data_IF_088719607828
#
_entry.id   IF_088719607828
#
_cell.length_a   1.000
_cell.length_b   1.000
_cell.length_c   1.000
_cell.angle_alpha   90.00
_cell.angle_beta   90.00
_cell.angle_gamma   90.00
#
_symmetry.space_group_name_H-M   'P 1'
#
loop_
_entity.id
_entity.type
_entity.pdbx_description
1 polymer ?
#
# COMPACT_ATOMS: atom_id res chain seq x y z
N UNK A 1 -29.79 -66.65 55.31
CA UNK A 1 -28.29 -67.45 55.27
C UNK A 1 -27.83 -66.96 54.05
N UNK A 2 -27.54 -66.00 53.16
CA UNK A 2 -25.98 -65.45 53.05
C UNK A 2 -25.33 -66.44 52.06
N UNK A 3 -25.51 -65.90 50.44
CA UNK A 3 -24.16 -64.80 50.38
C UNK A 3 -24.57 -64.68 49.11
N UNK A 4 -24.70 -63.63 48.05
CA UNK A 4 -23.10 -62.66 48.03
C UNK A 4 -22.24 -62.51 47.41
N UNK A 5 -22.50 -62.29 45.51
CA UNK A 5 -21.68 -62.21 44.62
C UNK A 5 -21.69 -60.68 44.32
N UNK A 6 -20.33 -60.24 43.72
CA UNK A 6 -20.02 -58.79 43.59
C UNK A 6 -19.59 -58.26 42.30
N UNK A 7 -19.60 -57.14 42.42
CA UNK A 7 -20.00 -55.96 41.21
C UNK A 7 -17.87 -55.58 41.21
N UNK A 8 -17.55 -55.76 40.11
CA UNK A 8 -16.15 -54.58 39.77
C UNK A 8 -16.31 -53.71 39.85
N UNK A 9 -15.41 -52.81 40.41
CA UNK A 9 -15.32 -51.43 40.24
C UNK A 9 -14.48 -50.66 38.88
N UNK A 10 -14.89 -49.53 38.92
CA UNK A 10 -14.57 -47.89 37.90
C UNK A 10 -13.18 -47.33 38.29
N UNK A 11 -12.54 -46.95 37.47
CA UNK A 11 -11.31 -46.47 38.24
C UNK A 11 -11.70 -44.66 37.70
N UNK A 12 -11.07 -44.35 38.96
CA UNK A 12 -11.01 -42.57 39.02
C UNK A 12 -9.87 -41.94 38.28
N UNK A 13 -10.46 -40.68 37.81
CA UNK A 13 -9.53 -40.07 37.15
C UNK A 13 -8.73 -38.79 38.20
N UNK A 14 -7.23 -38.89 37.70
CA UNK A 14 -6.38 -38.05 38.88
C UNK A 14 -6.36 -36.75 38.18
N UNK A 15 -6.63 -36.00 38.50
CA UNK A 15 -6.43 -34.74 37.79
C UNK A 15 -4.56 -33.85 38.41
N UNK A 16 -3.89 -33.87 37.39
CA UNK A 16 -2.50 -32.68 38.11
C UNK A 16 -2.89 -31.11 37.20
N UNK A 17 -2.99 -30.87 37.91
CA UNK A 17 -2.62 -29.41 37.55
C UNK A 17 -1.00 -28.46 37.90
N UNK A 18 -0.85 -27.90 36.98
CA UNK A 18 0.52 -27.03 37.24
C UNK A 18 0.47 -25.80 36.80
N UNK A 19 0.52 -24.59 38.21
CA UNK A 19 0.68 -23.37 37.67
C UNK A 19 2.28 -22.75 37.88
N UNK A 20 2.50 -21.76 36.70
CA UNK A 20 4.00 -21.79 36.73
C UNK A 20 4.89 -20.83 37.17
N UNK A 21 5.53 -20.97 37.55
CA UNK A 21 6.56 -20.32 38.67
C UNK A 21 7.80 -20.01 38.07
N UNK A 22 7.96 -18.72 37.69
CA UNK A 22 9.40 -17.46 37.51
C UNK A 22 10.82 -18.15 37.97
N UNK A 23 12.18 -17.73 37.08
CA UNK A 23 13.29 -17.39 37.56
C UNK A 23 13.95 -17.33 35.96
N UNK A 24 14.15 -15.73 35.72
CA UNK A 24 15.10 -15.09 36.04
C UNK A 24 16.40 -14.97 35.08
N UNK A 25 16.88 -14.10 34.53
CA UNK A 25 18.13 -13.50 34.06
C UNK A 25 19.08 -14.38 33.49
N UNK A 26 20.09 -13.66 32.25
CA UNK A 26 20.28 -12.37 32.13
C UNK A 26 20.78 -11.96 30.93
N UNK A 27 20.95 -10.47 31.19
CA UNK A 27 21.04 -9.97 29.95
C UNK A 27 22.33 -9.80 29.09
N UNK A 28 22.75 -8.80 27.87
CA UNK A 28 23.78 -8.04 27.62
C UNK A 28 23.31 -7.18 26.03
N UNK A 29 22.65 -6.02 26.66
CA UNK A 29 22.78 -4.54 26.71
C UNK A 29 23.86 -3.97 26.00
N UNK A 30 23.19 -2.83 25.21
CA UNK A 30 24.21 -1.66 24.60
C UNK A 30 22.91 -0.91 24.13
N UNK A 31 22.10 0.64 25.20
CA UNK A 31 22.22 1.14 25.31
C UNK A 31 21.58 2.99 24.82
N UNK A 32 20.28 2.94 24.82
CA UNK A 32 19.56 4.21 24.53
C UNK A 32 19.86 4.81 25.30
N UNK A 33 20.17 6.47 25.56
CA UNK A 33 19.77 7.61 26.36
C UNK A 33 18.75 8.38 26.12
N UNK A 34 17.88 8.29 27.33
CA UNK A 34 17.08 9.32 27.22
C UNK A 34 17.32 10.33 27.69
N UNK A 35 16.64 12.01 27.22
CA UNK A 35 17.06 13.14 27.63
C UNK A 35 15.76 13.93 27.25
N UNK A 36 15.18 14.21 28.94
CA UNK A 36 13.84 15.10 29.31
C UNK A 36 14.68 16.60 29.67
N UNK A 37 14.06 17.15 28.65
CA UNK A 37 14.37 18.64 29.87
C UNK A 37 12.73 19.91 29.48
N UNK A 38 12.40 19.98 29.71
CA UNK A 38 11.54 21.01 30.25
C UNK A 38 11.65 22.25 30.62
N UNK A 39 12.42 23.41 30.18
CA UNK A 39 12.21 24.72 30.82
C UNK A 39 11.53 26.13 29.79
N UNK A 40 10.07 26.57 30.38
CA UNK A 40 9.51 27.78 30.21
C UNK A 40 10.58 29.06 31.09
N UNK A 41 11.37 29.99 29.90
CA UNK A 41 11.58 31.05 30.41
C UNK A 41 11.09 32.30 29.69
N UNK A 42 10.22 33.16 30.05
CA UNK A 42 9.47 34.52 29.58
C UNK A 42 10.76 35.72 29.78
N UNK A 43 10.65 36.39 28.80
CA UNK A 43 11.40 37.91 29.06
C UNK A 43 10.86 38.94 28.10
N UNK A 44 10.13 39.39 27.79
CA UNK A 44 9.98 41.04 26.54
C UNK A 44 10.68 41.81 27.19
N UNK A 45 11.15 42.65 26.76
CA UNK A 45 12.15 43.67 26.63
C UNK A 45 12.18 44.73 25.59
N UNK A 46 11.82 46.20 25.90
CA UNK A 46 11.09 47.09 24.51
C UNK A 46 12.66 47.65 24.71
N UNK A 47 12.62 48.89 23.47
CA UNK A 47 13.85 50.15 22.86
C UNK A 47 14.26 49.87 21.77
N UNK A 48 13.39 50.34 20.74
CA UNK A 48 13.33 51.97 20.46
C UNK A 48 14.35 52.66 19.67
N UNK A 49 14.24 53.42 18.63
CA UNK A 49 15.04 54.75 17.84
C UNK A 49 16.19 54.33 17.00
N UNK A 50 16.28 55.03 15.63
CA UNK A 50 15.79 55.92 15.19
C UNK A 50 16.43 55.98 13.86
N UNK A 51 15.27 56.47 13.31
CA UNK A 51 16.44 57.66 12.00
C UNK A 51 17.80 56.95 11.26
N UNK A 52 18.10 57.09 10.21
CA UNK A 52 17.86 58.09 8.84
C UNK A 52 18.68 58.09 7.52
N UNK A 53 17.68 58.08 6.57
CA UNK A 53 18.19 58.46 4.99
C UNK A 53 19.53 58.56 4.72
N UNK A 54 19.25 57.67 3.56
CA UNK A 54 20.61 57.77 2.22
C UNK A 54 20.22 57.57 1.52
N UNK A 55 19.78 58.63 0.40
CA UNK A 55 19.74 58.46 -1.16
C UNK A 55 21.27 58.88 -1.57
N UNK A 56 21.00 57.81 -3.03
CA UNK A 56 22.69 58.23 -3.96
C UNK A 56 22.22 57.32 -5.23
N UNK A 57 21.47 58.21 -6.09
CA UNK A 57 21.62 58.07 -7.37
C UNK A 57 22.48 58.34 -7.97
N UNK A 58 23.13 57.31 -8.93
CA UNK A 58 23.94 57.44 -10.37
C UNK A 58 23.48 56.92 -11.03
N UNK A 59 22.99 57.48 -12.15
CA UNK A 59 22.63 56.47 -13.64
C UNK A 59 23.97 57.20 -14.46
N UNK A 60 24.32 55.61 -15.21
CA UNK A 60 24.68 56.10 -16.69
C UNK A 60 24.36 55.26 -17.59
N UNK A 61 23.73 55.07 -18.87
CA UNK A 61 23.60 54.37 -19.55
C UNK A 61 24.39 54.53 -20.83
N UNK A 62 24.23 53.66 -21.44
CA UNK A 62 25.52 52.94 -22.81
C UNK A 62 25.00 51.68 -23.66
N UNK A 63 24.08 51.82 -24.28
CA UNK A 63 24.15 50.47 -25.23
C UNK A 63 25.06 49.66 -25.70
N UNK A 64 24.41 48.20 -25.68
CA UNK A 64 25.45 47.05 -26.70
C UNK A 64 24.28 46.33 -27.11
N UNK A 65 24.19 45.93 -28.78
CA UNK A 65 23.29 44.67 -28.80
C UNK A 65 24.10 43.58 -28.64
N UNK A 66 23.17 42.72 -28.10
CA UNK A 66 23.59 41.53 -28.13
C UNK A 66 22.34 40.34 -28.38
N UNK A 67 22.32 39.64 -29.90
CA UNK A 67 21.20 39.13 -29.83
C UNK A 67 21.27 37.43 -29.50
N UNK A 68 20.77 37.04 -28.33
CA UNK A 68 20.76 35.58 -27.89
C UNK A 68 19.52 34.99 -27.14
N UNK A 69 19.08 33.79 -28.08
CA UNK A 69 18.52 33.35 -27.90
C UNK A 69 18.09 32.45 -26.04
N UNK A 70 17.71 32.97 -25.66
CA UNK A 70 17.33 32.44 -24.20
C UNK A 70 15.91 31.63 -24.28
N UNK A 71 15.78 30.54 -24.69
CA UNK A 71 14.69 29.49 -24.30
C UNK A 71 14.33 29.92 -22.99
N UNK A 72 13.52 30.61 -22.47
CA UNK A 72 12.55 29.91 -21.13
C UNK A 72 12.42 28.55 -20.64
N UNK A 73 12.55 28.33 -20.08
CA UNK A 73 12.63 26.76 -19.43
C UNK A 73 10.90 27.15 -18.88
N UNK A 74 10.04 25.89 -19.74
CA UNK A 74 8.74 25.80 -19.66
C UNK A 74 8.86 24.74 -19.14
N UNK A 75 8.33 24.59 -17.89
CA UNK A 75 7.86 23.32 -17.25
C UNK A 75 7.22 22.04 -18.14
N UNK A 76 8.15 21.16 -18.54
CA UNK A 76 7.29 20.28 -19.34
C UNK A 76 6.86 18.97 -18.02
N UNK A 77 5.98 19.50 -17.25
CA UNK A 77 4.76 18.50 -17.03
C UNK A 77 4.11 18.62 -18.52
N UNK A 78 4.57 17.46 -18.81
CA UNK A 78 2.86 16.81 -20.13
C UNK A 78 2.05 17.09 -19.40
N UNK A 79 0.66 17.22 -20.06
CA UNK A 79 -0.37 17.06 -19.85
C UNK A 79 -0.99 15.67 -18.79
N UNK A 80 -1.32 15.87 -17.50
CA UNK A 80 -1.83 14.80 -17.10
C UNK A 80 -2.60 13.68 -17.53
N UNK A 81 -3.00 12.81 -17.56
CA UNK A 81 -3.69 12.10 -18.08
C UNK A 81 -5.16 12.89 -18.29
N UNK A 82 -5.46 12.68 -19.60
CA UNK A 82 -7.00 13.74 -19.38
C UNK A 82 -8.00 12.76 -18.44
N UNK A 83 -8.29 13.71 -17.80
CA UNK A 83 -9.13 12.96 -16.56
C UNK A 83 -10.49 12.73 -17.28
N UNK A 84 -10.72 11.60 -17.57
CA UNK A 84 -12.24 12.15 -18.24
C UNK A 84 -13.38 12.09 -17.57
N UNK A 85 -13.78 13.15 -18.33
CA UNK A 85 -14.38 14.50 -17.67
C UNK A 85 -15.91 13.74 -17.75
N UNK A 86 -16.14 12.26 -17.93
CA UNK A 86 -17.36 11.64 -17.75
C UNK A 86 -17.35 10.87 -16.04
N UNK A 87 -16.51 10.94 -15.62
CA UNK A 87 -16.00 10.13 -14.09
C UNK A 87 -17.10 10.87 -13.08
N UNK A 88 -17.93 10.48 -12.53
CA UNK A 88 -18.85 10.94 -11.85
C UNK A 88 -18.75 10.31 -10.32
N UNK A 89 -18.38 8.82 -10.09
CA UNK A 89 -17.81 8.37 -8.75
C UNK A 89 -16.99 7.68 -8.90
N UNK A 90 -15.87 8.05 -7.30
CA UNK A 90 -14.64 7.04 -7.40
C UNK A 90 -14.95 6.52 -5.77
N UNK A 91 -14.53 5.23 -6.75
CA UNK A 91 -14.89 4.23 -5.30
C UNK A 91 -13.25 4.05 -4.82
N UNK A 92 -12.95 3.88 -3.68
CA UNK A 92 -11.50 4.29 -2.66
C UNK A 92 -12.14 2.85 -1.82
N UNK A 93 -11.16 1.87 -2.50
CA UNK A 93 -11.05 0.18 -1.78
C UNK A 93 -9.73 0.08 -0.86
N UNK A 94 -10.24 -0.05 0.45
CA UNK A 94 -9.01 -0.52 0.94
C UNK A 94 -8.82 -2.17 0.50
N UNK A 95 -7.89 -2.57 0.85
CA UNK A 95 -7.21 -4.41 0.05
C UNK A 95 -7.41 -4.80 1.33
N UNK A 96 -7.03 -5.60 2.00
CA UNK A 96 -6.53 -6.30 3.19
C UNK A 96 -7.69 -6.70 4.16
N UNK A 97 -7.98 -7.06 4.41
CA UNK A 97 -9.53 -7.29 4.87
C UNK A 97 -10.68 -6.98 4.42
N UNK A 98 -10.83 -6.24 3.26
CA UNK A 98 -12.26 -5.51 2.43
C UNK A 98 -11.98 -6.44 0.98
N UNK A 99 -11.33 -6.06 0.23
CA UNK A 99 -11.19 -7.04 -1.02
C UNK A 99 -10.78 -8.90 -0.58
N UNK A 100 -9.34 -8.80 -0.47
CA UNK A 100 -8.88 -10.01 0.20
C UNK A 100 -9.35 -10.19 1.84
N UNK A 101 -8.56 -11.37 2.05
CA UNK A 101 -8.28 -11.99 3.15
C UNK A 101 -6.58 -11.91 3.12
N UNK A 102 -6.21 -11.61 3.78
CA UNK A 102 -4.82 -12.05 4.35
C UNK A 102 -4.18 -11.91 5.56
N UNK A 103 -3.93 -10.91 6.35
CA UNK A 103 -3.37 -10.94 7.31
C UNK A 103 -4.44 -11.35 8.61
N UNK A 104 -5.86 -11.48 8.23
CA UNK A 104 -6.36 -12.31 9.00
C UNK A 104 -6.49 -13.76 9.19
N UNK A 105 -5.79 -14.34 7.85
CA UNK A 105 -5.45 -16.18 7.81
C UNK A 105 -4.28 -16.55 8.42
N UNK A 106 -3.65 -15.22 8.35
CA UNK A 106 -2.01 -15.13 9.03
C UNK A 106 -2.40 -15.39 10.57
N UNK A 107 -2.89 -14.53 11.29
CA UNK A 107 -3.37 -14.35 12.42
C UNK A 107 -3.62 -15.49 12.98
N UNK A 108 -4.67 -16.22 12.35
CA UNK A 108 -6.16 -17.34 12.50
C UNK A 108 -6.98 -16.58 13.17
N UNK A 109 -7.30 -15.23 12.85
CA UNK A 109 -8.46 -14.17 13.57
C UNK A 109 -9.63 -14.67 12.43
N UNK A 110 -9.34 -14.96 11.68
CA UNK A 110 -10.50 -14.97 10.09
C UNK A 110 -11.41 -16.60 10.61
N UNK A 111 -10.53 -17.58 11.32
CA UNK A 111 -10.78 -18.85 11.31
C UNK A 111 -11.45 -18.96 13.02
N UNK A 112 -11.23 -17.77 14.34
CA UNK A 112 -11.86 -17.76 15.02
C UNK A 112 -13.34 -16.70 15.27
N UNK A 113 -13.26 -16.52 13.78
CA UNK A 113 -14.93 -15.40 13.56
C UNK A 113 -15.61 -16.11 12.92
N UNK A 114 -14.91 -16.67 11.87
CA UNK A 114 -15.74 -17.93 11.05
C UNK A 114 -16.12 -19.26 11.10
N UNK A 115 -15.50 -19.84 12.14
CA UNK A 115 -15.50 -21.22 12.67
C UNK A 115 -14.72 -21.98 11.53
N UNK A 116 -13.53 -21.52 11.07
CA UNK A 116 -12.99 -22.69 10.23
C UNK A 116 -11.54 -23.17 11.41
N UNK A 117 -11.19 -24.01 10.74
CA UNK A 117 -10.16 -24.67 11.31
C UNK A 117 -8.60 -23.67 11.73
N UNK A 118 -7.97 -23.75 12.65
CA UNK A 118 -6.65 -22.47 12.44
C UNK A 118 -5.89 -23.04 11.76
N UNK A 119 -5.45 -24.00 12.24
CA UNK A 119 -4.18 -24.61 11.44
C UNK A 119 -3.79 -24.36 9.94
N UNK A 120 -5.31 -25.14 9.05
CA UNK A 120 -5.65 -25.02 7.88
C UNK A 120 -5.40 -23.64 7.60
N UNK A 121 -6.18 -22.40 7.95
CA UNK A 121 -6.15 -21.29 8.00
C UNK A 121 -4.58 -20.72 7.72
N UNK A 122 -3.97 -20.70 8.66
CA UNK A 122 -2.78 -20.46 8.92
C UNK A 122 -1.40 -20.87 7.98
N UNK A 123 -1.63 -22.15 7.56
CA UNK A 123 -0.98 -22.77 6.27
C UNK A 123 -1.57 -22.00 5.09
N UNK A 124 -2.58 -21.80 4.83
CA UNK A 124 -2.96 -21.24 3.43
C UNK A 124 -2.54 -19.69 3.52
N UNK A 125 -2.57 -18.73 4.38
CA UNK A 125 -1.98 -17.16 4.76
C UNK A 125 -0.61 -17.70 4.28
N UNK A 126 0.01 -18.70 4.75
CA UNK A 126 1.54 -18.60 4.90
C UNK A 126 2.10 -18.99 3.72
N UNK A 127 1.22 -19.81 3.20
CA UNK A 127 1.60 -20.04 1.29
C UNK A 127 1.71 -18.88 0.56
N UNK A 128 0.58 -18.27 0.98
CA UNK A 128 0.19 -16.92 -0.20
C UNK A 128 1.49 -15.44 0.52
N UNK A 129 1.88 -15.76 1.45
CA UNK A 129 2.73 -14.27 1.91
C UNK A 129 3.81 -14.90 1.09
N UNK A 130 4.52 -16.34 1.25
CA UNK A 130 5.12 -16.81 0.64
C UNK A 130 5.73 -16.59 -1.22
N UNK A 131 4.41 -16.76 -1.48
CA UNK A 131 4.37 -16.63 -2.85
C UNK A 131 3.95 -14.49 -3.52
N UNK A 132 3.88 -13.72 -2.51
CA UNK A 132 3.38 -12.49 -2.56
C UNK A 132 5.18 -11.80 -2.75
N UNK A 133 5.88 -12.04 -1.13
CA UNK A 133 7.37 -11.75 -1.14
C UNK A 133 7.92 -12.54 -2.81
N UNK A 134 8.34 -13.90 -2.68
CA UNK A 134 8.70 -14.42 -4.17
C UNK A 134 8.62 -13.76 -5.14
N UNK A 135 7.19 -13.42 -5.53
CA UNK A 135 7.19 -12.12 -6.50
C UNK A 135 7.61 -11.07 -6.55
N UNK A 136 7.51 -10.15 -5.15
CA UNK A 136 7.91 -9.11 -5.31
C UNK A 136 9.03 -8.62 -4.90
N UNK A 137 10.17 -9.87 -4.90
CA UNK A 137 11.44 -10.06 -5.12
C UNK A 137 12.25 -10.58 -6.44
N UNK A 138 11.14 -11.28 -7.30
CA UNK A 138 11.90 -12.12 -7.99
C UNK A 138 11.71 -11.50 -9.22
N UNK A 139 10.76 -10.12 -9.53
CA UNK A 139 9.56 -9.78 -10.49
C UNK A 139 9.66 -7.72 -10.37
N UNK A 140 9.53 -7.71 -9.24
CA UNK A 140 9.35 -6.20 -8.63
C UNK A 140 10.43 -5.69 -7.90
N UNK A 141 11.74 -6.20 -8.03
CA UNK A 141 12.49 -5.43 -7.32
C UNK A 141 12.26 -4.82 -5.77
N UNK A 142 11.52 -5.92 -4.98
CA UNK A 142 11.43 -5.54 -3.40
C UNK A 142 12.78 -5.54 -3.13
N UNK A 143 13.36 -6.52 -2.58
CA UNK A 143 14.77 -6.21 -2.21
C UNK A 143 15.36 -5.12 -2.68
N UNK A 144 15.05 -4.54 -3.85
CA UNK A 144 16.11 -3.49 -3.99
C UNK A 144 15.12 -2.05 -3.39
N UNK A 145 13.77 -1.77 -3.57
CA UNK A 145 12.75 -1.02 -3.38
C UNK A 145 12.34 -0.73 -1.81
N UNK A 146 12.54 -1.39 -0.74
CA UNK A 146 11.82 -2.07 0.76
C UNK A 146 12.36 -0.53 1.46
N UNK A 147 13.41 -0.34 0.91
CA UNK A 147 13.70 1.21 2.12
C UNK A 147 13.56 2.56 1.39
N UNK A 148 13.40 2.52 -0.13
CA UNK A 148 12.86 3.61 -0.87
C UNK A 148 11.47 3.39 -1.13
N UNK A 149 10.48 2.90 -0.74
CA UNK A 149 9.38 2.60 -1.32
C UNK A 149 8.54 4.33 -1.36
N UNK A 150 7.63 4.19 -2.56
CA UNK A 150 7.09 5.28 -3.19
C UNK A 150 5.35 5.03 -2.68
N UNK A 151 4.68 6.24 -2.93
CA UNK A 151 3.03 6.25 -2.50
C UNK A 151 2.50 5.59 -4.06
N UNK A 152 2.81 6.07 -5.35
CA UNK A 152 2.11 5.78 -6.26
C UNK A 152 3.03 5.82 -7.24
N UNK A 153 3.02 4.96 -8.86
CA UNK A 153 4.03 3.94 -9.17
C UNK A 153 4.81 5.31 -10.23
N UNK A 154 4.23 6.64 -10.52
CA UNK A 154 4.79 7.93 -11.17
C UNK A 154 5.47 8.52 -10.79
N UNK A 155 5.69 8.40 -8.91
CA UNK A 155 6.35 9.63 -8.20
C UNK A 155 7.64 9.95 -8.56
N UNK A 156 8.30 8.67 -9.30
CA UNK A 156 9.99 9.08 -9.36
C UNK A 156 10.25 9.18 -10.65
N UNK A 157 8.95 9.51 -11.24
CA UNK A 157 9.04 9.26 -13.12
C UNK A 157 9.45 10.85 -13.60
N UNK A 158 9.65 11.69 -13.12
CA UNK A 158 10.21 12.75 -13.38
C UNK A 158 11.88 12.66 -13.64
N UNK A 159 12.40 11.61 -13.04
CA UNK A 159 13.58 11.21 -12.91
C UNK A 159 14.39 10.34 -14.75
N UNK A 160 13.44 9.88 -14.89
CA UNK A 160 13.04 8.96 -16.26
C UNK A 160 13.78 9.83 -16.90
N UNK A 161 14.83 9.02 -17.88
CA UNK A 161 15.27 9.82 -19.09
C UNK A 161 14.61 9.43 -20.44
N UNK A 162 13.60 8.10 -20.35
CA UNK A 162 12.96 7.15 -20.87
C UNK A 162 13.49 6.12 -21.96
N UNK A 163 14.59 5.87 -21.50
CA UNK A 163 15.75 5.08 -22.09
C UNK A 163 15.01 3.66 -21.95
N UNK A 164 14.67 2.59 -23.29
CA UNK A 164 14.56 0.87 -23.36
C UNK A 164 15.09 0.42 -22.83
N UNK A 165 14.08 -0.25 -21.84
CA UNK A 165 14.78 -1.27 -20.74
C UNK A 165 15.09 -2.28 -20.35
N UNK A 166 14.43 -2.80 -22.40
CA UNK A 166 14.57 -4.38 -22.46
C UNK A 166 15.85 -5.05 -22.22
N UNK A 167 17.39 -3.82 -22.64
CA UNK A 167 18.44 -4.80 -22.04
C UNK A 167 18.95 -4.01 -21.04
N UNK A 168 18.62 -3.41 -20.35
CA UNK A 168 19.21 -2.74 -18.86
C UNK A 168 19.51 -4.00 -18.15
N UNK A 169 20.56 -4.23 -17.40
CA UNK A 169 20.86 -4.91 -16.34
C UNK A 169 20.85 -4.35 -14.90
N UNK A 170 19.66 -4.18 -14.78
CA UNK A 170 19.63 -4.05 -12.89
C UNK A 170 20.52 -4.52 -11.95
N UNK A 171 20.70 -5.61 -12.49
CA UNK A 171 21.48 -6.61 -11.26
C UNK A 171 22.74 -5.64 -11.16
N UNK A 172 23.62 -5.25 -11.97
CA UNK A 172 24.78 -4.90 -12.07
C UNK A 172 24.69 -3.51 -12.32
N UNK A 173 24.01 -2.45 -12.21
CA UNK A 173 23.45 -1.07 -12.10
C UNK A 173 24.57 -0.61 -10.92
N UNK A 174 24.31 -1.15 -9.70
CA UNK A 174 24.86 -0.39 -8.62
C UNK A 174 24.37 0.55 -7.65
N UNK A 175 22.67 0.22 -7.71
CA UNK A 175 21.63 1.12 -7.21
C UNK A 175 21.96 0.71 -5.79
N UNK A 176 21.97 -0.37 -5.06
CA UNK A 176 22.76 -0.34 -3.40
C UNK A 176 23.06 0.07 -2.92
N UNK A 177 24.84 -0.06 -3.97
CA UNK A 177 25.89 0.77 -3.46
C UNK A 177 25.57 2.72 -3.40
N UNK A 178 24.82 2.47 -4.93
CA UNK A 178 24.64 4.44 -4.66
C UNK A 178 23.75 4.71 -3.60
N UNK A 179 22.78 3.76 -2.89
CA UNK A 179 21.91 4.21 -2.33
C UNK A 179 22.33 4.76 -0.86
N UNK A 180 23.22 3.80 0.01
CA UNK A 180 23.87 4.30 0.85
C UNK A 180 24.61 5.12 1.17
N UNK A 181 25.29 5.91 -0.26
CA UNK A 181 25.59 6.51 -0.34
C UNK A 181 24.81 7.98 -0.44
N UNK A 182 23.50 8.11 -1.04
CA UNK A 182 22.82 9.37 -0.97
C UNK A 182 22.05 9.13 -0.06
N UNK A 183 22.02 8.63 0.81
CA UNK A 183 21.53 8.55 2.55
C UNK A 183 22.53 9.05 3.77
N UNK A 184 23.72 9.22 2.94
CA UNK A 184 24.61 9.71 3.91
C UNK A 184 25.57 10.97 3.27
N UNK A 185 25.52 11.53 1.91
CA UNK A 185 25.76 12.64 1.37
C UNK A 185 24.97 13.34 0.82
N UNK A 186 25.37 14.47 0.30
CA UNK A 186 24.10 15.75 -0.18
C UNK A 186 24.98 15.85 -1.55
N UNK A 187 25.95 15.13 -1.78
CA UNK A 187 26.61 15.54 -3.11
C UNK A 187 26.12 14.16 -4.31
N UNK A 188 25.19 14.32 -4.92
CA UNK A 188 25.12 14.44 -6.65
C UNK A 188 23.94 12.97 -6.79
N UNK A 189 22.62 13.14 -6.04
CA UNK A 189 21.82 12.08 -6.05
C UNK A 189 20.63 11.99 -7.68
N UNK A 190 21.67 12.52 -8.29
CA UNK A 190 20.76 12.21 -9.67
C UNK A 190 21.34 11.08 -10.56
N UNK A 191 22.25 9.94 -10.35
CA UNK A 191 21.86 8.93 -11.00
C UNK A 191 21.19 8.07 -10.03
N UNK A 192 20.96 8.10 -8.81
CA UNK A 192 20.31 7.08 -8.12
C UNK A 192 18.91 6.92 -8.49
N UNK A 193 18.71 8.45 -8.11
CA UNK A 193 16.87 8.61 -8.53
C UNK A 193 16.29 8.05 -9.51
N UNK A 194 17.42 8.73 -11.35
CA UNK A 194 17.23 7.50 -12.33
C UNK A 194 16.94 6.19 -12.18
N UNK A 195 18.07 5.29 -11.41
CA UNK A 195 17.56 4.37 -11.52
C UNK A 195 16.75 3.42 -10.48
N UNK A 196 16.32 4.72 -9.78
CA UNK A 196 14.95 4.21 -9.10
C UNK A 196 13.46 4.44 -9.90
N UNK A 197 14.31 5.64 -10.65
CA UNK A 197 12.99 5.36 -11.65
C UNK A 197 12.63 4.48 -12.69
N UNK A 198 13.43 3.99 -12.98
CA UNK A 198 14.10 2.79 -13.99
C UNK A 198 12.96 1.05 -13.33
N UNK A 199 13.40 1.19 -11.95
CA UNK A 199 12.99 0.18 -11.29
C UNK A 199 11.53 0.02 -11.20
N UNK A 200 10.52 1.37 -10.76
CA UNK A 200 9.30 1.41 -10.69
C UNK A 200 8.37 1.96 -12.49
N UNK A 201 9.38 2.23 -13.37
CA UNK A 201 9.05 2.06 -14.84
C UNK A 201 9.33 0.97 -15.19
N UNK A 202 10.00 -0.32 -15.13
CA UNK A 202 9.84 -1.72 -15.30
C UNK A 202 8.83 -2.44 -14.54
N UNK A 203 8.24 -2.27 -13.49
CA UNK A 203 7.43 -2.61 -12.70
C UNK A 203 6.30 -2.22 -12.99
N UNK A 204 5.99 -1.06 -13.85
CA UNK A 204 4.33 -0.56 -14.72
C UNK A 204 4.77 -1.55 -15.95
N UNK A 205 5.72 -1.34 -16.62
CA UNK A 205 5.68 -2.35 -17.89
C UNK A 205 5.45 -4.11 -17.57
N UNK A 206 6.25 -4.75 -16.02
CA UNK A 206 5.74 -5.75 -15.50
C UNK A 206 4.06 -6.11 -15.46
N UNK A 207 3.99 -5.07 -14.67
CA UNK A 207 2.07 -4.78 -14.33
C UNK A 207 1.23 -5.16 -15.42
N UNK A 208 1.66 -4.18 -16.16
CA UNK A 208 0.74 -3.82 -17.45
C UNK A 208 0.57 -4.92 -18.51
N UNK A 209 1.91 -5.85 -18.58
CA UNK A 209 2.03 -7.07 -19.28
C UNK A 209 1.39 -8.40 -18.86
N UNK A 210 1.23 -8.29 -17.91
CA UNK A 210 1.34 -9.46 -16.93
C UNK A 210 -0.22 -9.42 -15.72
N UNK A 211 -1.00 -8.44 -15.90
CA UNK A 211 -2.17 -8.22 -15.19
C UNK A 211 -2.98 -9.17 -15.32
N UNK A 212 -3.34 -9.78 -16.38
CA UNK A 212 -4.19 -10.34 -16.95
C UNK A 212 -3.60 -11.80 -17.66
N UNK A 213 -2.26 -12.13 -17.26
CA UNK A 213 -1.63 -13.16 -17.45
C UNK A 213 -0.81 -13.61 -16.05
N UNK A 214 -1.04 -13.91 -15.25
CA UNK A 214 -0.23 -13.93 -13.99
C UNK A 214 0.60 -15.00 -13.82
N UNK A 215 -0.09 -15.78 -14.47
CA UNK A 215 0.55 -17.02 -14.73
C UNK A 215 1.82 -17.56 -15.53
N UNK A 216 1.62 -16.15 -16.35
CA UNK A 216 2.70 -16.80 -17.35
C UNK A 216 3.88 -15.56 -16.88
N UNK A 217 3.94 -14.57 -15.59
CA UNK A 217 4.84 -14.03 -15.46
C UNK A 217 5.97 -15.34 -14.12
N UNK A 218 4.84 -16.44 -13.67
CA UNK A 218 4.92 -16.87 -12.41
C UNK A 218 5.92 -18.34 -12.92
N UNK A 219 5.66 -18.43 -14.10
CA UNK A 219 5.52 -19.65 -14.61
C UNK A 219 5.33 -20.96 -14.16
N UNK A 220 5.72 -22.23 -15.35
CA UNK A 220 4.95 -23.60 -15.00
C UNK A 220 4.76 -23.97 -13.97
N UNK A 221 5.60 -23.83 -13.03
CA UNK A 221 6.15 -24.52 -12.28
C UNK A 221 5.51 -24.24 -10.81
N UNK A 222 5.59 -22.53 -10.12
CA UNK A 222 4.45 -21.59 -9.44
C UNK A 222 3.39 -21.22 -9.93
N UNK A 223 2.83 -21.47 -10.92
CA UNK A 223 1.85 -21.14 -11.65
C UNK A 223 0.47 -22.36 -11.32
N UNK A 224 0.79 -23.90 -11.28
CA UNK A 224 0.10 -24.42 -10.71
C UNK A 224 0.20 -24.81 -9.04
N UNK A 225 0.68 -24.06 -8.04
CA UNK A 225 0.79 -24.21 -6.85
C UNK A 225 0.51 -22.60 -6.94
N UNK A 226 -0.35 -21.69 -7.30
CA UNK A 226 -0.57 -20.98 -7.21
C UNK A 226 -2.38 -21.44 -7.19
N UNK A 227 -2.52 -21.62 -8.34
CA UNK A 227 -3.95 -22.16 -9.08
C UNK A 227 -4.72 -23.06 -7.89
N UNK A 228 -3.87 -23.88 -7.41
CA UNK A 228 -4.08 -24.99 -6.24
C UNK A 228 -4.35 -23.92 -4.99
N UNK A 229 -3.62 -23.18 -4.51
CA UNK A 229 -3.32 -21.86 -3.61
C UNK A 229 -4.86 -20.97 -3.29
N UNK A 230 -4.97 -20.76 -4.43
CA UNK A 230 -6.60 -20.01 -4.95
C UNK A 230 -7.46 -20.61 -4.82
N UNK A 231 -7.59 -21.79 -5.44
CA UNK A 231 -8.93 -22.55 -5.26
C UNK A 231 -8.75 -23.07 -3.73
N UNK A 232 -8.27 -23.23 -3.19
CA UNK A 232 -8.06 -23.68 -1.66
C UNK A 232 -8.49 -22.73 -0.80
N UNK A 233 -8.06 -21.59 -1.21
CA UNK A 233 -8.14 -19.94 -0.31
C UNK A 233 -9.92 -19.64 -0.62
N UNK A 234 -10.08 -20.11 -1.87
CA UNK A 234 -11.69 -19.19 -2.16
C UNK A 234 -12.61 -20.42 -1.28
N UNK A 235 -12.48 -22.13 -1.17
CA UNK A 235 -13.26 -22.75 -0.67
C UNK A 235 -13.09 -22.22 0.92
N UNK A 236 -12.19 -22.37 1.46
CA UNK A 236 -11.73 -21.88 3.29
C UNK A 236 -12.81 -20.57 3.58
N UNK A 237 -12.43 -19.86 2.84
CA UNK A 237 -13.27 -18.53 2.88
C UNK A 237 -14.61 -17.99 2.00
N UNK A 238 -15.21 -19.33 1.96
CA UNK A 238 -16.71 -19.32 1.67
C UNK A 238 -16.94 -17.98 0.10
N UNK A 239 -15.72 -18.15 -0.45
CA UNK A 239 -15.98 -17.18 -1.69
C UNK A 239 -16.00 -15.65 -1.19
N UNK A 240 -15.00 -14.86 -0.29
CA UNK A 240 -15.16 -14.03 0.30
C UNK A 240 -14.74 -12.99 -1.05
N UNK A 241 -13.54 -13.69 -1.84
CA UNK A 241 -13.26 -12.62 -2.84
C UNK A 241 -13.79 -12.73 -4.08
N UNK A 242 -14.77 -13.44 -4.21
CA UNK A 242 -15.62 -13.46 -5.63
C UNK A 242 -16.89 -12.50 -5.47
N UNK A 243 -17.00 -12.99 -3.84
CA UNK A 243 -18.34 -11.67 -3.23
C UNK A 243 -17.35 -10.08 -3.88
N UNK A 244 -16.52 -9.77 -3.25
CA UNK A 244 -15.88 -8.44 -3.28
C UNK A 244 -15.35 -7.95 -5.16
N UNK A 245 -15.42 -9.46 -5.59
CA UNK A 245 -14.80 -8.85 -7.47
C UNK A 245 -16.29 -8.92 -8.21
N UNK A 246 -17.44 -9.03 -7.64
CA UNK A 246 -18.75 -9.18 -8.19
C UNK A 246 -19.10 -7.85 -8.13
N UNK A 247 -18.72 -6.64 -6.99
CA UNK A 247 -19.24 -5.23 -6.35
C UNK A 247 -17.74 -4.38 -7.55
N UNK A 248 -16.77 -4.97 -7.42
CA UNK A 248 -15.59 -4.42 -8.11
C UNK A 248 -16.01 -4.32 -9.75
N UNK A 249 -16.68 -5.49 -10.44
CA UNK A 249 -16.47 -5.50 -11.52
C UNK A 249 -18.07 -5.01 -12.39
N UNK A 250 -19.15 -4.55 -11.29
CA UNK A 250 -19.69 -4.22 -11.23
C UNK A 250 -19.72 -2.39 -11.53
N UNK A 251 -18.61 -1.81 -10.76
CA UNK A 251 -18.08 -0.38 -10.49
C UNK A 251 -17.50 -0.43 -11.92
N UNK A 252 -16.45 -1.50 -12.29
CA UNK A 252 -15.90 -1.14 -13.01
C UNK A 252 -16.69 -1.89 -15.00
N UNK A 253 -17.83 -1.90 -14.99
CA UNK A 253 -18.22 -1.57 -15.92
C UNK A 253 -19.46 -0.32 -16.26
N UNK A 254 -19.03 0.52 -15.29
CA UNK A 254 -19.97 1.03 -15.51
C UNK A 254 -18.75 2.57 -15.65
N UNK A 255 -19.49 3.61 -17.42
CA UNK A 255 -18.46 4.48 -17.90
C UNK A 255 -18.46 5.74 -16.99
N UNK A 256 -19.59 5.61 -16.02
CA UNK A 256 -19.26 7.28 -15.11
C UNK A 256 -18.77 6.78 -13.66
N UNK A 257 -17.92 5.64 -13.60
CA UNK A 257 -17.56 4.98 -12.41
C UNK A 257 -15.97 4.75 -12.50
N UNK A 258 -15.09 5.11 -11.21
CA UNK A 258 -13.80 4.39 -11.20
C UNK A 258 -13.46 3.61 -9.92
N UNK A 259 -13.04 2.64 -10.00
CA UNK A 259 -12.26 1.97 -8.97
C UNK A 259 -10.62 2.79 -8.94
N UNK A 260 -10.40 3.02 -7.74
CA UNK A 260 -9.19 3.24 -6.81
C UNK A 260 -8.56 2.04 -6.22
N UNK A 261 -7.35 2.08 -5.76
CA UNK A 261 -7.23 1.07 -4.84
C UNK A 261 -5.95 2.10 -3.46
N UNK A 262 -5.97 2.29 -2.30
CA UNK A 262 -5.57 2.61 -1.29
C UNK A 262 -5.64 1.47 -0.05
N UNK A 263 -4.08 0.96 -0.21
CA UNK A 263 -3.57 0.13 1.22
C UNK A 263 -2.43 0.51 2.22
N UNK A 264 -2.57 0.09 3.23
CA UNK A 264 -1.58 0.18 4.28
C UNK A 264 -0.28 -0.39 3.70
N UNK A 265 -0.09 -1.02 2.98
CA UNK A 265 0.73 -2.20 2.34
C UNK A 265 1.60 -1.29 1.82
N UNK A 266 3.43 -1.38 1.45
CA UNK A 266 4.18 -0.89 0.77
C UNK A 266 3.73 -1.33 -0.61
N UNK A 267 4.06 -0.39 -1.69
CA UNK A 267 3.29 -0.50 -3.07
C UNK A 267 4.09 -1.53 -3.58
N UNK A 268 5.05 -2.30 -3.63
CA UNK A 268 5.66 -3.49 -4.21
C UNK A 268 4.69 -4.40 -4.00
N UNK A 269 5.00 -4.92 -2.59
CA UNK A 269 4.04 -6.17 -2.04
C UNK A 269 2.55 -5.90 -2.56
N UNK A 270 1.73 -4.62 -2.54
CA UNK A 270 0.25 -4.11 -2.75
C UNK A 270 0.51 -4.84 -4.24
N UNK A 271 0.91 -4.15 -5.43
CA UNK A 271 1.06 -5.15 -6.13
C UNK A 271 1.45 -6.58 -6.75
N UNK A 272 1.80 -6.73 -6.06
CA UNK A 272 2.13 -8.24 -5.71
C UNK A 272 0.70 -9.46 -5.55
N UNK A 273 0.26 -8.36 -4.66
CA UNK A 273 -1.02 -8.72 -4.04
C UNK A 273 -1.94 -8.34 -5.07
N UNK A 274 -2.26 -7.50 -6.03
CA UNK A 274 -3.27 -7.57 -6.76
C UNK A 274 -2.81 -8.15 -7.94
N UNK A 275 -1.73 -8.79 -8.52
CA UNK A 275 -1.64 -9.75 -9.56
C UNK A 275 -1.74 -11.00 -8.97
N UNK A 276 -1.80 -11.58 -7.90
CA UNK A 276 -1.63 -12.98 -7.32
C UNK A 276 -3.33 -13.45 -6.67
N UNK A 277 -4.12 -11.85 -6.53
CA UNK A 277 -5.52 -12.04 -6.45
C UNK A 277 -6.12 -11.84 -7.48
N UNK A 278 -5.68 -11.49 -8.81
CA UNK A 278 -6.61 -11.65 -10.23
C UNK A 278 -7.30 -9.85 -10.12
N UNK A 279 -7.06 -8.95 -9.33
CA UNK A 279 -7.33 -7.84 -9.08
C UNK A 279 -6.68 -6.82 -10.57
N UNK A 280 -5.69 -7.24 -10.92
CA UNK A 280 -5.15 -6.11 -12.23
C UNK A 280 -5.48 -6.09 -13.15
N UNK A 281 -6.95 -6.36 -13.90
CA UNK A 281 -7.76 -6.11 -14.79
C UNK A 281 -8.43 -5.10 -14.34
N UNK A 282 -8.94 -5.23 -12.75
CA UNK A 282 -9.64 -3.81 -12.58
C UNK A 282 -8.95 -2.89 -11.59
N UNK A 283 -8.10 -2.78 -11.52
CA UNK A 283 -7.00 -1.84 -11.17
C UNK A 283 -6.04 -1.61 -11.94
N UNK A 284 -6.08 -0.76 -12.74
CA UNK A 284 -5.02 0.07 -13.59
C UNK A 284 -4.23 0.03 -12.41
N UNK A 285 -2.39 0.54 -12.49
CA UNK A 285 -1.48 0.56 -11.70
C UNK A 285 -1.45 1.57 -11.04
N UNK A 286 -1.44 2.79 -11.77
CA UNK A 286 -1.74 4.49 -11.60
C UNK A 286 -3.36 4.70 -11.27
N UNK A 287 -3.76 3.69 -10.75
CA UNK A 287 -5.03 3.60 -9.45
C UNK A 287 -4.56 3.36 -8.35
N UNK A 288 -3.37 2.69 -7.83
CA UNK A 288 -3.09 2.11 -7.05
C UNK A 288 -2.19 3.11 -6.11
N UNK A 289 -2.37 3.51 -4.54
CA UNK A 289 -1.90 3.58 -3.89
C UNK A 289 -1.35 3.31 -2.68
N UNK A 290 -0.33 3.62 -1.71
CA UNK A 290 0.46 2.99 -0.94
C UNK A 290 0.07 4.16 -0.38
N UNK A 291 -0.25 4.10 0.97
CA UNK A 291 -0.39 4.81 2.22
C UNK A 291 0.54 4.32 3.35
N UNK A 292 1.42 3.48 3.37
CA UNK A 292 2.29 2.98 3.95
C UNK A 292 3.19 4.25 5.03
N UNK A 293 3.29 5.36 4.24
CA UNK A 293 4.58 5.89 4.89
C UNK A 293 3.98 7.34 4.72
N UNK A 294 2.65 7.88 4.13
CA UNK A 294 2.09 8.65 4.42
C UNK A 294 0.30 8.94 4.89
N UNK A 295 0.04 7.54 5.08
CA UNK A 295 -1.32 7.60 5.61
C UNK A 295 -2.61 7.33 4.76
N UNK A 296 -3.76 7.34 5.00
CA UNK A 296 -4.59 7.31 4.28
C UNK A 296 -5.47 8.86 3.81
N UNK A 297 -5.64 9.49 4.70
CA UNK A 297 -6.11 10.82 4.52
C UNK A 297 -4.97 11.58 3.18
N UNK A 298 -3.79 11.58 3.50
CA UNK A 298 -3.28 12.10 2.64
C UNK A 298 -3.18 11.47 0.77
N UNK A 299 -3.37 10.16 0.66
CA UNK A 299 -3.46 9.45 -0.47
C UNK A 299 -5.00 10.04 -0.62
N UNK A 300 -5.72 9.80 -0.33
CA UNK A 300 -7.41 11.12 -0.58
C UNK A 300 -7.37 12.14 -0.59
N UNK A 301 -6.58 12.89 -0.13
CA UNK A 301 -6.18 14.35 -0.84
C UNK A 301 -5.46 13.96 -1.80
N UNK A 302 -5.21 13.51 -2.59
CA UNK A 302 -3.69 13.40 -3.85
C UNK A 302 -5.22 12.81 -4.41
N UNK A 303 -5.86 12.09 -4.39
CA UNK A 303 -6.90 11.21 -5.75
C UNK A 303 -7.33 12.92 -5.36
N UNK A 304 -8.44 13.54 -4.76
CA UNK A 304 -8.95 14.65 -5.18
C UNK A 304 -8.13 15.51 -6.11
N UNK A 305 -7.17 15.93 -5.65
CA UNK A 305 -6.37 16.80 -6.76
C UNK A 305 -5.75 16.27 -7.89
N UNK A 306 -6.03 14.95 -7.72
CA UNK A 306 -5.89 14.15 -9.32
C UNK A 306 -7.49 14.45 -10.36
N UNK A 307 -8.64 13.61 -9.39
CA UNK A 307 -9.79 13.60 -9.94
C UNK A 307 -10.37 15.12 -9.77
N UNK A 308 -10.54 16.21 -9.25
CA UNK A 308 -11.07 16.67 -8.95
C UNK A 308 -12.52 16.75 -8.16
N UNK A 309 -12.86 17.98 -7.57
CA UNK A 309 -13.86 18.03 -5.87
C UNK A 309 -15.14 17.69 -7.13
N UNK A 310 -15.44 17.74 -8.15
CA UNK A 310 -16.71 16.83 -8.49
C UNK A 310 -17.35 15.92 -8.35
N UNK A 311 -16.52 14.73 -8.16
CA UNK A 311 -16.41 13.49 -8.36
C UNK A 311 -17.32 13.45 -6.47
N UNK A 312 -17.82 12.38 -7.20
CA UNK A 312 -18.57 11.60 -5.49
C UNK A 312 -18.14 10.50 -5.07
N UNK A 313 -17.14 11.21 -3.56
CA UNK A 313 -16.20 9.78 -3.74
C UNK A 313 -16.57 9.10 -2.48
N UNK A 314 -16.70 7.52 -2.42
CA UNK A 314 -17.15 6.29 -1.63
C UNK A 314 -15.99 6.11 -1.29
N UNK A 315 -15.80 5.40 0.26
CA UNK A 315 -15.01 4.69 0.76
C UNK A 315 -15.14 3.47 1.04
N UNK A 316 -14.69 2.04 0.53
CA UNK A 316 -14.64 1.01 0.99
C UNK A 316 -13.77 0.32 1.74
N UNK A 317 -13.69 0.12 3.06
CA UNK A 317 -12.88 -0.96 4.07
C UNK A 317 -13.46 -1.06 5.43
N UNK A 318 -13.03 -2.04 5.59
CA UNK A 318 -12.91 -2.67 7.03
C UNK A 318 -12.50 -1.79 8.09
N UNK A 319 -10.87 -1.02 7.96
CA UNK A 319 -10.41 -0.64 9.16
C UNK A 319 -10.64 0.86 9.34
N UNK A 320 -10.40 1.39 10.40
CA UNK A 320 -10.19 2.63 11.14
C UNK A 320 -9.66 3.52 10.34
N UNK A 321 -8.85 3.56 9.79
CA UNK A 321 -7.68 4.49 9.31
C UNK A 321 -8.24 4.90 8.12
N UNK A 322 -8.72 4.60 7.18
CA UNK A 322 -10.11 4.96 6.08
C UNK A 322 -11.29 5.17 6.42
N UNK A 323 -12.03 4.75 7.77
CA UNK A 323 -13.12 5.61 8.36
C UNK A 323 -12.94 7.09 8.96
N UNK A 324 -11.44 6.92 9.31
CA UNK A 324 -11.52 8.61 10.07
C UNK A 324 -10.63 9.54 8.85
N UNK A 325 -10.19 9.15 7.76
CA UNK A 325 -9.79 9.42 6.90
C UNK A 325 -11.00 10.23 5.83
N UNK A 326 -12.26 9.23 5.78
CA UNK A 326 -13.47 9.54 4.93
C UNK A 326 -14.52 10.21 5.50
N UNK A 327 -13.95 10.68 6.68
CA UNK A 327 -15.06 11.67 8.03
C UNK A 327 -14.34 12.93 8.09
N UNK A 328 -12.91 13.15 7.84
CA UNK A 328 -12.21 14.22 7.90
C UNK A 328 -12.59 15.09 6.27
N UNK A 329 -12.36 13.75 5.20
CA UNK A 329 -13.11 14.38 3.76
C UNK A 329 -14.37 14.26 3.26
N UNK A 330 -14.99 14.06 4.29
CA UNK A 330 -16.81 14.23 4.40
C UNK A 330 -16.91 13.34 3.15
N UNK A 331 -16.42 12.13 3.05
CA UNK A 331 -16.65 11.05 1.79
C UNK A 331 -17.49 9.85 2.43
N UNK A 332 -18.62 9.92 2.30
CA UNK A 332 -19.09 8.45 2.73
C UNK A 332 -18.48 7.31 2.49
N UNK A 333 -18.80 6.61 3.65
CA UNK A 333 -17.69 4.87 3.99
C UNK A 333 -18.60 4.04 4.41
N UNK A 334 -18.41 2.94 3.34
CA UNK A 334 -19.32 1.47 3.66
C UNK A 334 -17.99 1.12 4.15
N UNK A 335 -18.57 0.56 5.36
CA UNK A 335 -17.43 -0.60 6.11
C UNK A 335 -17.65 -2.13 5.75
N UNK A 336 -16.69 -2.62 5.27
CA UNK A 336 -16.77 -4.39 5.35
C UNK A 336 -16.29 -5.13 6.62
N UNK A 337 -17.49 -5.35 6.99
CA UNK A 337 -16.58 -6.51 8.52
C UNK A 337 -17.06 -8.00 8.11
N UNK A 338 -18.13 -8.59 7.50
CA UNK A 338 -18.41 -9.75 6.88
C UNK A 338 -18.75 -9.88 5.61
N UNK A 339 -19.20 -10.74 5.50
CA UNK A 339 -19.24 -11.23 3.88
C UNK A 339 -20.69 -10.90 3.71
N UNK A 340 -22.33 -10.64 4.37
CA UNK A 340 -23.42 -9.59 4.35
C UNK A 340 -23.21 -8.44 3.45
N UNK A 341 -21.69 -8.00 4.22
CA UNK A 341 -21.75 -6.13 3.70
C UNK A 341 -21.52 -6.09 2.62
N UNK A 342 -20.33 -7.47 1.63
CA UNK A 342 -19.92 -7.63 0.58
C UNK A 342 -21.15 -7.53 -0.85
N UNK A 343 -22.46 -8.59 -0.25
CA UNK A 343 -23.33 -8.78 -1.02
C UNK A 343 -24.55 -7.68 -0.82
N UNK A 344 -24.74 -6.59 0.22
CA UNK A 344 -25.65 -5.96 0.29
C UNK A 344 -24.45 -4.11 -0.27
N UNK A 345 -23.43 -4.29 -0.35
CA UNK A 345 -22.55 -3.01 -1.51
C UNK A 345 -22.78 -3.98 -2.72
N UNK A 346 -23.08 -4.72 -3.07
CA UNK A 346 -23.22 -5.56 -4.47
C UNK A 346 -24.87 -4.85 -4.75
N UNK A 347 -25.12 -5.13 -3.97
CA UNK A 347 -26.41 -4.88 -4.21
C UNK A 347 -26.80 -3.32 -4.39
N UNK A 348 -26.69 -3.07 -3.15
CA UNK A 348 -26.56 -0.93 -3.37
C UNK A 348 -26.42 -0.21 -4.67
N UNK A 349 -25.29 -1.50 -5.34
CA UNK A 349 -24.40 -0.92 -6.64
C UNK A 349 -25.43 -1.14 -7.61
N UNK A 350 -26.00 -2.72 -7.49
CA UNK A 350 -26.91 -2.77 -8.73
C UNK A 350 -28.32 -1.55 -9.02
N UNK A 351 -28.59 -1.23 -8.02
CA UNK A 351 -30.34 -0.76 -7.95
C UNK A 351 -29.52 0.76 -8.12
N UNK A 352 -28.32 1.22 -7.96
CA UNK A 352 -28.00 2.75 -8.64
C UNK A 352 -28.31 3.31 -7.45
N UNK A 353 -27.96 3.18 -5.70
CA UNK A 353 -27.98 3.60 -4.80
C UNK A 353 -26.61 4.59 -4.55
N UNK A 354 -25.37 3.87 -4.75
CA UNK A 354 -24.38 3.90 -4.50
C UNK A 354 -23.54 4.46 -5.78
#
# INVERSE_FOLDING_TARGET
MTTGVAQPQSPSTVKTEMNPGVLVQNSTAGHVQVVDSSHIVTSAGDGNHNNNTGNRSRGRAGRGRGKGSGRGRRSTSGPGPEIDHNIERIFIWDLDETIILFHSLLTGSYAGKFGKDAPSTVSIGLRMEEMIFSLSDTHLFFHDLEDCDQVHIDDVAADDNGIDLSTYNFENDGFRSSANMCLNQNMRGGDWTKKLAYRYRRIKEIYNSYRNNVGGLLGPAKRETWLQLRMEMEALTDSWLTLALKALTLVHSRSNCLNLLVTTTQLVPALAKCLLYGLGGIFPIENSYSAAKVGKESCFERIVNRFGRKCTYIVVGDGRDEELASKQMNFPFWRISNHQDLINLHHALDLGHL
#
